data_IF_277761683691
#
_entry.id   IF_277761683691
#
_cell.length_a   1.000
_cell.length_b   1.000
_cell.length_c   1.000
_cell.angle_alpha   90.00
_cell.angle_beta   90.00
_cell.angle_gamma   90.00
#
_symmetry.space_group_name_H-M   'P 1'
#
loop_
_entity.id
_entity.type
_entity.pdbx_description
1 polymer ?
#
# COMPACT_ATOMS: atom_id res chain seq x y z
N UNK A 1 21.10 -7.51 14.57
CA UNK A 1 19.26 -6.99 13.65
C UNK A 1 18.85 -8.00 14.44
N UNK A 2 17.77 -8.07 15.00
CA UNK A 2 16.70 -8.66 14.84
C UNK A 2 15.66 -8.52 13.59
N UNK A 3 16.12 -9.64 13.02
CA UNK A 3 14.72 -10.21 11.48
C UNK A 3 13.44 -10.29 11.64
N UNK A 4 13.14 -9.23 12.28
CA UNK A 4 11.36 -9.58 12.53
C UNK A 4 10.58 -9.39 11.30
N UNK A 5 9.80 -10.54 11.16
CA UNK A 5 9.03 -10.33 10.05
C UNK A 5 7.41 -9.59 10.66
N UNK A 6 7.16 -8.68 9.44
CA UNK A 6 5.77 -8.07 9.96
C UNK A 6 4.70 -9.02 10.22
N UNK A 7 4.09 -8.55 11.36
CA UNK A 7 3.36 -9.54 11.96
C UNK A 7 2.00 -8.74 12.07
N UNK A 8 0.69 -9.52 11.99
CA UNK A 8 -0.65 -8.63 11.70
C UNK A 8 -1.17 -7.90 13.16
N UNK A 9 -0.71 -8.91 13.92
CA UNK A 9 -1.61 -8.32 15.41
C UNK A 9 -0.93 -6.77 15.71
N UNK A 10 0.24 -6.76 16.11
CA UNK A 10 1.51 -5.46 16.55
C UNK A 10 0.97 -4.11 15.43
N UNK A 11 1.35 -4.90 14.02
CA UNK A 11 0.20 -3.67 13.07
C UNK A 11 -0.56 -3.42 13.56
N UNK A 12 -1.50 -3.87 13.58
CA UNK A 12 -3.11 -3.41 13.94
C UNK A 12 -3.07 -2.75 15.06
N UNK A 13 -2.59 -3.10 16.00
CA UNK A 13 -2.50 -2.24 17.25
C UNK A 13 -1.68 -0.82 17.08
N UNK A 14 -0.39 -0.73 16.46
CA UNK A 14 -0.26 0.78 15.81
C UNK A 14 -0.79 1.07 15.11
N UNK A 15 -1.80 0.67 14.19
CA UNK A 15 -2.74 1.55 13.55
C UNK A 15 -3.74 2.29 13.92
N UNK A 16 -4.55 1.65 15.18
CA UNK A 16 -5.38 1.96 16.27
C UNK A 16 -4.54 3.41 16.97
N UNK A 17 -3.39 2.86 17.05
CA UNK A 17 -2.82 3.68 17.94
C UNK A 17 -2.16 5.35 17.34
N UNK A 18 -2.16 4.88 15.81
CA UNK A 18 -1.87 6.16 14.77
C UNK A 18 -3.18 6.81 14.66
N UNK A 19 -4.27 6.16 14.28
CA UNK A 19 -5.55 7.14 14.43
C UNK A 19 -5.99 7.72 15.78
N UNK A 20 -5.53 7.22 16.90
CA UNK A 20 -5.80 7.71 17.62
C UNK A 20 -4.91 9.09 18.53
N UNK A 21 -3.96 9.04 17.64
CA UNK A 21 -2.58 10.10 18.00
C UNK A 21 -2.71 11.00 16.68
N UNK A 22 -4.21 11.18 15.70
CA UNK A 22 -4.32 11.88 14.84
C UNK A 22 -2.76 11.61 13.28
N UNK A 23 -2.48 10.60 13.13
CA UNK A 23 -1.11 10.52 12.45
C UNK A 23 -1.73 9.91 11.41
N UNK A 24 -2.71 9.61 10.87
CA UNK A 24 -3.54 9.08 9.49
C UNK A 24 -4.45 10.34 8.75
N UNK A 25 -3.65 10.44 7.83
CA UNK A 25 -4.63 11.63 6.82
C UNK A 25 -5.02 10.75 5.55
N UNK A 26 -5.98 11.33 5.07
CA UNK A 26 -6.57 10.89 4.05
C UNK A 26 -7.01 12.31 3.03
N UNK A 27 -6.03 12.60 2.62
CA UNK A 27 -6.15 13.47 1.08
C UNK A 27 -7.06 12.95 0.40
N UNK A 28 -8.08 14.11 -0.39
CA UNK A 28 -8.42 13.78 -1.06
C UNK A 28 -8.46 14.42 -3.00
N UNK A 29 -7.05 15.70 -2.75
CA UNK A 29 -7.37 16.28 -3.71
C UNK A 29 -6.35 16.00 -4.79
N UNK A 30 -6.49 14.25 -5.03
CA UNK A 30 -5.57 13.33 -6.04
C UNK A 30 -6.59 12.47 -6.31
N UNK A 31 -7.99 12.22 -6.01
CA UNK A 31 -8.67 11.61 -6.31
C UNK A 31 -9.66 11.28 -7.27
N UNK A 32 -9.52 10.64 -7.93
CA UNK A 32 -10.39 10.90 -9.42
C UNK A 32 -9.32 11.30 -10.47
N UNK A 33 -7.60 11.62 -10.24
CA UNK A 33 -6.78 11.82 -11.16
C UNK A 33 -6.27 10.92 -12.25
N UNK A 34 -6.35 11.14 -13.07
CA UNK A 34 -6.00 10.01 -14.16
C UNK A 34 -4.11 10.15 -14.23
N UNK A 35 -3.24 8.97 -14.13
CA UNK A 35 -2.20 8.75 -14.84
C UNK A 35 -1.55 7.55 -15.30
N UNK A 36 -0.52 8.07 -16.33
CA UNK A 36 -0.33 7.07 -17.31
C UNK A 36 0.81 6.41 -16.03
N UNK A 37 0.79 4.97 -16.61
CA UNK A 37 1.71 4.42 -15.90
C UNK A 37 1.98 3.21 -16.69
N UNK A 38 3.72 2.78 -17.39
CA UNK A 38 3.96 1.85 -18.28
C UNK A 38 3.51 1.99 -19.17
N UNK A 39 3.09 2.93 -20.02
CA UNK A 39 2.08 3.13 -20.93
C UNK A 39 0.62 2.93 -20.82
N UNK A 40 -0.11 2.64 -19.35
CA UNK A 40 -1.39 2.53 -19.28
C UNK A 40 -1.73 4.02 -18.88
N UNK A 41 -3.33 3.46 -18.63
CA UNK A 41 -4.48 4.21 -17.99
C UNK A 41 -4.51 4.11 -16.69
N UNK A 42 -4.39 5.05 -15.61
CA UNK A 42 -4.45 4.62 -13.79
C UNK A 42 -5.31 5.48 -13.49
N UNK A 43 -6.54 5.67 -12.85
CA UNK A 43 -7.00 6.24 -12.10
C UNK A 43 -6.83 5.97 -10.34
N UNK A 44 -6.68 7.17 -10.02
CA UNK A 44 -6.57 7.22 -7.96
C UNK A 44 -7.60 7.21 -7.59
N UNK A 45 -7.97 6.19 -6.90
CA UNK A 45 -9.32 6.33 -6.24
C UNK A 45 -9.44 6.08 -4.03
N UNK A 46 -7.95 6.17 -3.72
CA UNK A 46 -7.56 6.23 -2.39
C UNK A 46 -6.47 6.67 -2.06
N UNK A 47 -5.45 7.72 -1.32
CA UNK A 47 -5.16 7.70 -0.43
C UNK A 47 -4.54 7.97 0.92
N UNK A 48 -3.64 7.31 1.31
CA UNK A 48 -3.35 7.37 2.66
C UNK A 48 -2.33 8.35 3.21
N UNK A 49 -1.81 9.13 4.30
CA UNK A 49 -0.59 9.40 4.83
C UNK A 49 -0.52 8.84 5.91
N UNK A 50 0.60 8.35 6.62
CA UNK A 50 0.76 8.54 8.04
C UNK A 50 1.97 9.07 7.95
N UNK A 51 2.33 10.06 9.24
CA UNK A 51 3.19 11.19 9.74
C UNK A 51 4.07 10.27 9.98
N UNK A 52 5.60 11.02 9.89
CA UNK A 52 6.70 10.13 10.32
C UNK A 52 6.75 10.13 11.62
N UNK A 53 7.56 9.23 12.32
CA UNK A 53 8.07 9.78 13.94
C UNK A 53 8.80 11.01 13.54
N UNK A 54 8.99 11.55 14.63
CA UNK A 54 10.29 12.90 14.77
C UNK A 54 11.55 12.35 14.67
N UNK A 55 12.25 12.95 13.58
CA UNK A 55 13.70 12.76 13.48
C UNK A 55 13.26 12.01 12.07
N UNK A 56 12.81 10.94 12.03
CA UNK A 56 12.57 10.36 10.82
C UNK A 56 13.10 11.70 9.50
N UNK A 57 13.71 11.08 8.04
CA UNK A 57 13.71 11.85 7.34
C UNK A 57 12.36 12.18 6.68
N UNK A 58 12.90 13.29 5.81
CA UNK A 58 11.45 13.81 5.22
C UNK A 58 10.63 12.92 3.67
N UNK A 59 11.51 12.62 3.25
CA UNK A 59 11.55 12.24 1.92
C UNK A 59 11.16 10.24 1.96
N UNK A 60 10.24 9.38 1.24
CA UNK A 60 10.66 8.11 2.00
C UNK A 60 11.73 7.86 1.04
N UNK A 61 12.56 6.31 1.51
CA UNK A 61 13.27 5.75 1.09
C UNK A 61 13.21 5.00 -0.10
N UNK A 62 11.75 4.31 -0.53
CA UNK A 62 11.40 3.11 -1.46
C UNK A 62 10.43 3.92 -1.69
N UNK A 63 9.30 3.07 -2.71
CA UNK A 63 8.53 3.29 -3.17
C UNK A 63 8.41 1.72 -3.72
N UNK A 64 6.91 0.94 -3.14
CA UNK A 64 6.81 -0.70 -3.47
C UNK A 64 5.39 -0.45 -4.03
N UNK A 65 5.56 -0.64 -5.87
CA UNK A 65 4.66 -1.11 -6.86
C UNK A 65 4.31 -2.63 -7.03
N UNK A 66 2.92 -2.89 -6.26
CA UNK A 66 1.95 -3.95 -7.00
C UNK A 66 2.05 -4.01 -8.12
N UNK A 67 1.03 -4.94 -9.05
CA UNK A 67 -0.18 -4.84 -9.88
C UNK A 67 -0.67 -6.12 -9.81
N UNK A 68 -1.95 -6.31 -9.57
CA UNK A 68 -2.61 -7.27 -9.40
C UNK A 68 -4.53 -7.29 -10.16
N UNK A 69 -4.35 -8.75 -10.36
CA UNK A 69 -6.11 -8.63 -10.71
C UNK A 69 -7.06 -9.20 -9.38
N UNK A 70 -7.92 -9.11 -8.97
CA UNK A 70 -8.46 -9.52 -7.62
C UNK A 70 -9.61 -10.51 -8.42
N UNK A 71 -9.46 -12.14 -7.99
CA UNK A 71 -10.36 -13.14 -8.44
C UNK A 71 -11.71 -12.79 -7.82
N UNK A 72 -12.89 -13.15 -8.45
CA UNK A 72 -14.20 -13.40 -8.07
C UNK A 72 -14.92 -12.44 -7.23
N UNK A 73 -14.31 -11.06 -8.01
CA UNK A 73 -14.47 -9.93 -6.88
C UNK A 73 -14.89 -8.68 -7.86
N UNK A 74 -16.13 -7.72 -7.74
CA UNK A 74 -15.98 -6.39 -8.83
C UNK A 74 -14.42 -5.30 -8.83
N UNK A 75 -14.93 -4.58 -9.26
CA UNK A 75 -13.69 -3.58 -9.08
C UNK A 75 -14.41 -2.66 -7.82
N UNK A 76 -15.47 -2.58 -7.98
CA UNK A 76 -16.14 -1.31 -7.05
C UNK A 76 -16.34 -2.20 -5.21
N UNK A 77 -16.79 -3.90 -5.85
CA UNK A 77 -16.52 -4.30 -4.15
C UNK A 77 -15.09 -4.12 -3.74
N UNK A 78 -13.90 -4.75 -4.30
CA UNK A 78 -12.38 -4.43 -3.80
C UNK A 78 -12.18 -2.99 -3.58
N UNK A 79 -12.48 -1.87 -4.11
CA UNK A 79 -12.58 -0.68 -3.85
C UNK A 79 -13.04 -0.35 -1.75
N UNK A 80 -14.08 -0.65 -2.02
CA UNK A 80 -14.61 -0.90 -0.84
C UNK A 80 -13.90 -1.70 -0.06
N UNK A 81 -13.91 -2.89 0.00
CA UNK A 81 -12.59 -4.11 0.90
C UNK A 81 -11.42 -3.53 1.25
N UNK A 82 -10.82 -2.60 0.10
CA UNK A 82 -9.50 -2.27 0.33
C UNK A 82 -9.39 -1.36 1.77
N UNK A 83 -11.03 -0.80 2.10
CA UNK A 83 -10.48 -0.69 3.68
C UNK A 83 -10.05 -1.60 4.91
N UNK A 84 -10.35 -2.66 4.45
CA UNK A 84 -9.86 -3.45 5.99
C UNK A 84 -8.76 -4.29 5.73
N UNK A 85 -7.87 -4.41 4.47
CA UNK A 85 -6.46 -4.94 4.81
C UNK A 85 -5.21 -3.82 5.52
N UNK A 86 -6.19 -2.51 4.92
CA UNK A 86 -5.48 -0.91 5.37
C UNK A 86 -5.03 -1.04 7.18
N UNK A 87 -5.60 -1.40 7.83
CA UNK A 87 -5.76 -1.57 9.35
C UNK A 87 -4.47 -2.46 9.80
N UNK A 88 -4.12 -3.29 8.65
CA UNK A 88 -3.09 -3.96 8.94
C UNK A 88 -1.88 -3.32 8.57
N UNK A 89 -1.58 -2.46 7.70
CA UNK A 89 -1.01 -2.04 6.61
C UNK A 89 -0.51 -1.30 7.19
N UNK A 90 -0.95 0.01 7.62
CA UNK A 90 -0.67 1.46 8.13
C UNK A 90 0.20 1.51 9.46
N UNK A 91 0.17 0.64 10.39
CA UNK A 91 0.95 0.44 11.43
C UNK A 91 2.57 -0.28 11.61
N UNK A 92 2.60 -0.99 10.01
CA UNK A 92 3.62 -1.39 9.66
C UNK A 92 4.92 -0.78 10.17
N UNK A 93 6.20 -1.07 10.51
CA UNK A 93 7.36 -0.36 10.85
C UNK A 93 7.52 0.19 9.56
N UNK A 94 8.37 1.44 9.64
CA UNK A 94 8.75 2.01 8.08
C UNK A 94 7.43 2.46 7.25
N UNK A 95 6.26 1.95 7.10
CA UNK A 95 5.31 2.82 5.92
C UNK A 95 4.87 4.36 5.93
N UNK A 96 5.19 4.85 5.27
CA UNK A 96 4.68 6.35 5.45
C UNK A 96 3.42 6.80 4.39
N UNK A 97 3.55 6.12 3.04
CA UNK A 97 1.88 6.49 2.67
C UNK A 97 1.55 5.26 1.34
N UNK A 98 0.13 5.42 0.87
CA UNK A 98 0.04 4.55 0.00
C UNK A 98 -1.36 5.53 -0.90
N UNK A 99 -1.08 5.18 -2.59
CA UNK A 99 -2.17 5.69 -2.94
C UNK A 99 -2.43 4.68 -3.66
N UNK A 100 -3.78 4.05 -4.18
CA UNK A 100 -4.58 2.96 -4.35
C UNK A 100 -5.21 3.53 -6.04
N UNK A 101 -4.57 2.42 -6.95
CA UNK A 101 -4.91 2.93 -8.26
C UNK A 101 -5.81 1.92 -9.11
N UNK A 102 -6.54 1.96 -9.84
CA UNK A 102 -7.11 0.60 -10.72
C UNK A 102 -6.95 1.25 -11.73
N UNK A 103 -6.64 0.43 -12.87
CA UNK A 103 -7.13 0.83 -14.18
C UNK A 103 -8.38 0.23 -15.07
N UNK A 104 -9.04 1.35 -15.84
CA UNK A 104 -10.66 1.14 -15.85
C UNK A 104 -10.97 0.38 -17.06
N UNK A 105 -9.58 0.09 -17.70
CA UNK A 105 -10.09 -0.71 -19.07
C UNK A 105 -9.68 -2.47 -18.29
N UNK A 106 -8.63 -2.80 -17.66
CA UNK A 106 -8.32 -4.15 -17.75
C UNK A 106 -9.28 -4.72 -16.03
N UNK A 107 -9.24 -3.49 -15.34
CA UNK A 107 -9.97 -3.82 -13.94
C UNK A 107 -9.19 -4.15 -12.57
N UNK A 108 -7.96 -3.68 -13.48
CA UNK A 108 -6.47 -4.15 -12.43
C UNK A 108 -6.23 -3.02 -11.58
N UNK A 109 -5.40 -3.60 -10.30
CA UNK A 109 -5.10 -2.69 -9.18
C UNK A 109 -3.50 -2.43 -9.12
N UNK A 110 -3.13 -1.44 -8.77
CA UNK A 110 -1.86 -1.23 -8.21
C UNK A 110 -1.61 -0.20 -6.92
N UNK A 111 0.00 0.58 -7.09
CA UNK A 111 -0.61 1.58 -5.53
C UNK A 111 0.85 2.35 -5.66
N UNK A 112 0.85 2.98 -5.15
CA UNK A 112 2.37 3.70 -4.83
C UNK A 112 2.61 3.24 -3.41
N UNK A 113 3.30 2.64 -2.79
CA UNK A 113 3.19 2.00 -1.44
C UNK A 113 5.07 3.10 -0.82
N UNK A 114 4.87 4.01 -0.19
CA UNK A 114 5.90 4.94 0.26
C UNK A 114 6.42 3.93 1.51
N UNK A 115 7.53 3.94 1.49
CA UNK A 115 8.76 2.83 2.72
C UNK A 115 9.36 3.93 3.10
N UNK A 116 10.25 4.02 4.49
CA UNK A 116 11.07 4.87 4.85
C UNK A 116 12.36 3.67 4.68
N UNK A 117 12.51 3.24 3.81
CA UNK A 117 13.80 2.22 3.31
C UNK A 117 13.72 1.06 2.44
N UNK A 118 14.45 0.46 1.60
CA UNK A 118 14.57 -0.77 0.81
C UNK A 118 13.88 -1.98 1.30
N UNK A 119 14.38 -1.73 2.60
CA UNK A 119 14.55 -3.16 3.21
C UNK A 119 13.37 -3.32 3.84
N UNK A 120 12.62 -2.20 4.17
CA UNK A 120 11.11 -1.98 4.67
C UNK A 120 9.94 -2.54 3.67
N UNK A 121 10.17 -1.90 2.04
CA UNK A 121 9.55 -2.16 1.33
C UNK A 121 9.76 -4.02 0.80
N UNK A 122 11.29 -4.56 1.11
CA UNK A 122 11.68 -5.46 0.46
C UNK A 122 10.44 -6.48 1.96
N UNK A 123 10.82 -6.36 3.08
CA UNK A 123 9.98 -6.89 4.13
C UNK A 123 8.52 -7.03 3.73
N UNK A 124 8.25 -5.90 3.47
CA UNK A 124 6.58 -6.15 2.87
C UNK A 124 6.36 -6.85 1.47
N UNK A 125 7.23 -6.89 1.00
CA UNK A 125 6.79 -7.84 -0.44
C UNK A 125 6.82 -9.67 0.10
N UNK A 126 7.42 -9.73 1.28
CA UNK A 126 7.67 -11.04 2.13
C UNK A 126 6.65 -11.44 3.33
N UNK A 127 5.81 -10.18 3.37
CA UNK A 127 4.50 -10.57 4.17
C UNK A 127 3.47 -10.94 4.08
N UNK A 128 2.52 -10.98 5.18
CA UNK A 128 1.02 -11.30 5.51
C UNK A 128 0.70 -10.67 4.52
N UNK A 129 0.71 -9.23 4.56
CA UNK A 129 0.20 -8.50 3.55
C UNK A 129 -0.16 -8.82 1.81
N UNK A 130 1.17 -9.12 1.57
CA UNK A 130 1.42 -9.42 0.24
C UNK A 130 1.08 -10.66 0.11
N UNK A 131 0.90 -11.91 1.03
CA UNK A 131 0.43 -13.56 0.73
C UNK A 131 -1.19 -13.10 0.88
N UNK A 132 -1.86 -12.17 1.31
CA UNK A 132 -3.32 -12.17 1.45
C UNK A 132 -3.45 -11.74 0.03
N UNK A 133 -3.06 -10.60 -0.32
CA UNK A 133 -3.12 -10.27 -1.70
C UNK A 133 -2.75 -11.31 -2.94
N UNK A 134 -1.98 -11.92 -2.72
CA UNK A 134 -1.64 -13.05 -3.69
C UNK A 134 -2.96 -14.05 -3.78
N UNK A 135 -3.02 -14.32 -2.42
CA UNK A 135 -4.21 -15.78 -2.50
C UNK A 135 -5.62 -15.28 -2.80
N UNK A 136 -5.76 -13.87 -2.68
CA UNK A 136 -6.99 -13.08 -3.11
C UNK A 136 -7.01 -12.84 -4.36
N UNK A 137 -5.92 -13.04 -5.68
CA UNK A 137 -6.01 -12.33 -7.29
C UNK A 137 -5.92 -13.26 -7.99
N UNK A 138 -6.58 -13.18 -9.42
CA UNK A 138 -5.75 -13.98 -10.26
C UNK A 138 -4.47 -14.59 -10.04
N UNK A 139 -4.76 -16.49 -10.22
CA UNK A 139 -3.06 -16.72 -10.33
C UNK A 139 -2.33 -16.49 -11.45
N UNK A 140 -1.13 -15.99 -10.98
CA UNK A 140 0.13 -15.42 -12.22
C UNK A 140 -0.05 -14.13 -12.35
N UNK A 141 -1.42 -13.20 -11.56
CA UNK A 141 -1.46 -11.63 -12.43
C UNK A 141 -0.53 -10.93 -10.94
N UNK A 142 -0.32 -11.25 -10.12
CA UNK A 142 0.52 -10.40 -9.09
C UNK A 142 2.34 -10.18 -9.72
N UNK A 143 2.39 -9.27 -9.72
CA UNK A 143 4.01 -8.69 -9.30
C UNK A 143 3.60 -7.38 -9.08
N UNK A 144 5.26 -7.31 -8.78
CA UNK A 144 5.81 -6.09 -7.61
C UNK A 144 6.65 -5.48 -8.24
N UNK A 145 7.24 -4.04 -7.98
CA UNK A 145 9.05 -3.44 -8.28
C UNK A 145 9.02 -2.69 -6.82
N UNK A 146 10.25 -2.60 -6.12
CA UNK A 146 10.93 -1.73 -5.46
C UNK A 146 11.42 -1.08 -6.38
N UNK A 147 11.23 0.21 -6.13
CA UNK A 147 12.01 1.70 -7.00
C UNK A 147 13.04 2.56 -4.97
N UNK A 148 14.15 2.17 -5.42
CA UNK A 148 14.63 3.40 -4.48
C UNK A 148 14.06 4.49 -4.62
N UNK A 149 14.14 5.43 -3.58
CA UNK A 149 13.99 6.90 -3.84
C UNK A 149 15.56 7.53 -3.13
N UNK A 150 16.23 8.26 -3.58
CA UNK A 150 17.76 8.77 -3.69
C UNK A 150 17.46 10.16 -3.30
#
# INVERSE_FOLDING_TARGET
MQNRTFHPLPAFFNTLRLFLSGRVHFPRQRLGQEISLDGERWVIFRQVIVDPPAGAARAPGAVFRPRFHIANMSVQANQLFSWLPMLFILGLPGFRSKLWLVNPLTGDFSGYYEWESVEQAERYAQSFAMRFMTGRSLPGSVYYQIIPQV
#
